data_IF_227589169106
#
_entry.id   IF_227589169106
#
_cell.length_a   1.000
_cell.length_b   1.000
_cell.length_c   1.000
_cell.angle_alpha   90.00
_cell.angle_beta   90.00
_cell.angle_gamma   90.00
#
_symmetry.space_group_name_H-M   'P 1'
#
loop_
_entity.id
_entity.type
_entity.pdbx_description
1 polymer ?
#
# COMPACT_ATOMS: atom_id res chain seq x y z
N UNK A 1 6.84 10.01 13.97
CA UNK A 1 7.51 8.37 12.91
C UNK A 1 8.89 8.47 12.28
N UNK A 2 10.18 8.13 13.07
CA UNK A 2 11.43 8.28 12.36
C UNK A 2 11.76 7.18 11.85
N UNK A 3 11.24 5.82 12.80
CA UNK A 3 11.91 4.45 13.11
C UNK A 3 11.86 4.47 11.24
N UNK A 4 10.22 4.14 11.29
CA UNK A 4 9.29 3.65 10.17
C UNK A 4 9.55 4.08 9.10
N UNK A 5 9.68 5.37 8.72
CA UNK A 5 9.97 6.51 7.63
C UNK A 5 11.14 6.24 7.54
N UNK A 6 12.29 5.88 8.42
CA UNK A 6 13.72 5.11 8.06
C UNK A 6 13.58 3.89 7.01
N UNK A 7 12.41 2.71 7.33
CA UNK A 7 12.46 1.59 7.16
C UNK A 7 12.01 1.35 5.67
N UNK A 8 11.35 2.52 5.59
CA UNK A 8 10.24 2.85 4.21
C UNK A 8 11.26 3.35 3.06
N UNK A 9 12.67 3.95 3.61
CA UNK A 9 13.57 4.87 2.85
C UNK A 9 12.80 6.14 2.78
N UNK A 10 11.87 6.97 3.30
CA UNK A 10 11.51 8.58 2.84
C UNK A 10 12.41 8.98 4.14
N UNK A 11 12.88 8.66 4.79
CA UNK A 11 14.15 9.12 5.28
C UNK A 11 15.11 8.67 5.66
N UNK A 12 15.90 9.03 5.11
CA UNK A 12 17.77 8.83 5.22
C UNK A 12 18.21 8.64 6.57
N UNK A 13 18.30 7.13 7.04
CA UNK A 13 19.23 7.36 8.06
C UNK A 13 20.89 7.57 7.70
N UNK A 14 21.82 8.27 8.86
CA UNK A 14 22.91 8.68 8.70
C UNK A 14 24.04 7.52 8.56
N UNK A 15 23.70 6.48 9.34
CA UNK A 15 24.67 5.46 9.65
C UNK A 15 23.88 4.31 10.08
N UNK A 16 24.80 2.89 10.34
CA UNK A 16 24.10 1.63 10.35
C UNK A 16 23.87 1.20 8.97
N UNK A 17 22.39 -0.06 9.02
CA UNK A 17 22.14 -0.81 8.22
C UNK A 17 20.91 -1.49 8.63
N UNK A 18 19.90 -1.63 8.16
CA UNK A 18 18.43 -1.89 8.10
C UNK A 18 18.63 -3.06 7.16
N UNK A 19 18.52 -4.94 8.22
CA UNK A 19 18.29 -5.55 7.46
C UNK A 19 16.92 -6.39 7.11
N UNK A 20 16.37 -7.17 5.85
CA UNK A 20 15.32 -7.43 5.80
C UNK A 20 15.52 -9.14 5.24
N UNK A 21 15.18 -10.36 5.64
CA UNK A 21 15.21 -11.29 5.43
C UNK A 21 16.69 -11.84 5.20
N UNK A 22 17.80 -11.16 6.44
CA UNK A 22 18.92 -11.51 5.65
C UNK A 22 20.19 -10.26 5.18
N UNK A 23 19.31 -10.23 3.85
CA UNK A 23 19.76 -8.84 3.33
C UNK A 23 19.73 -7.61 3.57
N UNK A 24 20.68 -6.75 3.17
CA UNK A 24 20.81 -5.42 3.49
C UNK A 24 19.81 -4.59 2.72
N UNK A 25 18.52 -3.81 3.26
CA UNK A 25 17.69 -3.61 2.52
C UNK A 25 18.02 -2.01 2.12
N UNK A 26 17.49 -1.49 0.89
CA UNK A 26 18.37 -0.39 -0.25
C UNK A 26 17.54 0.58 0.82
N UNK A 27 17.94 2.03 0.65
CA UNK A 27 17.72 3.17 1.03
C UNK A 27 16.89 4.00 0.55
N UNK A 28 16.45 3.46 -1.00
CA UNK A 28 15.64 4.19 -1.90
C UNK A 28 14.23 3.59 -1.38
N UNK A 29 13.14 4.70 -1.40
CA UNK A 29 12.07 4.05 -1.13
C UNK A 29 11.15 3.05 -2.24
N UNK A 30 11.11 3.57 -3.32
CA UNK A 30 10.74 2.72 -4.78
C UNK A 30 11.58 1.31 -4.63
N UNK A 31 12.94 1.58 -4.22
CA UNK A 31 13.36 0.14 -4.31
C UNK A 31 13.35 -0.92 -2.75
N UNK A 32 12.52 -0.34 -1.25
CA UNK A 32 12.11 -1.05 -0.51
C UNK A 32 11.17 -2.03 -0.67
N UNK A 33 10.06 -0.56 -1.71
CA UNK A 33 8.83 -1.66 -1.64
C UNK A 33 8.96 -2.80 -2.70
N UNK A 34 9.79 -2.48 -3.77
CA UNK A 34 10.28 -3.91 -4.80
C UNK A 34 11.08 -4.66 -3.60
N UNK A 35 11.19 -4.65 -2.53
CA UNK A 35 11.88 -6.04 -1.69
C UNK A 35 10.64 -6.52 -1.22
N UNK A 36 9.10 -5.94 -1.34
CA UNK A 36 8.10 -6.28 -0.45
C UNK A 36 7.40 -5.55 0.57
N UNK A 37 8.39 -4.84 0.60
CA UNK A 37 8.43 -3.99 2.44
C UNK A 37 6.83 -2.71 1.85
N UNK A 38 5.65 -3.01 2.27
CA UNK A 38 4.60 -1.72 2.14
C UNK A 38 4.31 -0.96 3.19
N UNK A 39 3.91 0.03 3.22
CA UNK A 39 3.84 0.92 4.37
C UNK A 39 2.48 1.72 4.20
N UNK A 40 1.83 1.79 5.07
CA UNK A 40 0.31 2.03 5.69
C UNK A 40 0.68 3.77 6.64
N UNK A 41 0.41 4.31 5.98
CA UNK A 41 1.09 6.14 7.21
C UNK A 41 -0.22 6.09 7.37
N UNK A 42 0.23 7.03 8.80
CA UNK A 42 -0.90 7.60 9.21
C UNK A 42 -1.74 8.63 8.15
N UNK A 43 -2.69 9.49 8.21
CA UNK A 43 -3.40 10.14 7.51
C UNK A 43 -4.37 9.64 6.40
N UNK A 44 -4.72 8.21 6.00
CA UNK A 44 -5.74 8.24 5.36
C UNK A 44 -5.29 8.32 3.73
N UNK A 45 -3.63 8.45 3.49
CA UNK A 45 -2.92 8.79 2.07
C UNK A 45 -3.68 7.60 1.06
N UNK A 46 -4.90 7.99 0.30
CA UNK A 46 -5.60 7.27 -0.79
C UNK A 46 -5.51 8.17 -2.03
N UNK A 47 -5.70 7.81 -3.36
CA UNK A 47 -5.57 9.05 -3.83
C UNK A 47 -7.45 9.14 -4.19
N UNK A 48 -7.74 10.02 -3.63
CA UNK A 48 -8.47 10.92 -3.50
C UNK A 48 -10.00 11.12 -4.54
N UNK A 49 -9.23 11.30 -5.96
CA UNK A 49 -9.56 11.41 -7.30
C UNK A 49 -9.97 9.82 -8.20
N UNK A 50 -9.27 9.20 -7.51
CA UNK A 50 -9.74 7.50 -7.98
C UNK A 50 -10.97 7.18 -7.38
N UNK A 51 -11.89 5.99 -7.89
CA UNK A 51 -12.54 4.66 -7.34
C UNK A 51 -12.00 3.88 -7.11
N UNK A 52 -12.64 3.44 -5.77
CA UNK A 52 -11.88 2.51 -4.77
C UNK A 52 -11.31 1.30 -5.54
N UNK A 53 -12.48 0.77 -6.64
CA UNK A 53 -11.31 -0.45 -7.48
C UNK A 53 -10.06 0.07 -7.78
N UNK A 54 -10.14 1.32 -8.79
CA UNK A 54 -8.31 1.65 -9.46
C UNK A 54 -7.28 2.18 -7.84
N UNK A 55 -7.93 2.85 -7.09
CA UNK A 55 -7.18 2.79 -5.44
C UNK A 55 -6.20 1.21 -5.21
N UNK A 56 -7.05 0.21 -5.26
CA UNK A 56 -6.68 -0.94 -5.31
C UNK A 56 -5.70 -1.54 -5.75
N UNK A 57 -6.01 -1.65 -7.29
CA UNK A 57 -5.09 -2.26 -8.26
C UNK A 57 -4.05 -1.19 -8.10
N UNK A 58 -3.74 -0.36 -7.85
CA UNK A 58 -2.69 0.57 -7.71
C UNK A 58 -1.88 -0.14 -6.55
N UNK A 59 -1.99 -0.46 -6.05
CA UNK A 59 -1.14 -1.63 -5.11
C UNK A 59 -0.61 -2.79 -5.53
N UNK A 60 -0.90 -2.71 -6.95
CA UNK A 60 -0.56 -3.86 -7.42
C UNK A 60 0.59 -3.48 -8.94
N UNK A 61 0.82 -2.06 -8.62
CA UNK A 61 1.29 -1.50 -9.81
C UNK A 61 2.73 -2.36 -10.02
N UNK A 62 3.12 -2.74 -9.20
CA UNK A 62 5.00 -3.51 -9.31
C UNK A 62 4.68 -5.22 -9.92
N UNK A 63 3.21 -5.49 -9.66
CA UNK A 63 2.64 -7.15 -10.02
C UNK A 63 2.41 -7.11 -11.23
N UNK A 64 2.26 -8.54 -12.10
CA UNK A 64 2.65 -8.88 -13.28
C UNK A 64 1.48 -9.92 -13.07
N UNK A 65 1.19 -10.67 -12.09
CA UNK A 65 0.16 -12.00 -12.04
C UNK A 65 -1.11 -11.93 -12.18
N UNK A 66 -1.48 -11.30 -13.54
CA UNK A 66 -3.38 -11.25 -13.23
C UNK A 66 -4.21 -11.91 -12.44
N UNK A 67 -4.09 -13.42 -12.29
CA UNK A 67 -5.02 -14.28 -11.55
C UNK A 67 -4.65 -14.09 -10.27
N UNK A 68 -3.57 -13.74 -10.26
CA UNK A 68 -2.91 -13.54 -8.63
C UNK A 68 -3.66 -12.57 -7.97
N UNK A 69 -3.74 -11.18 -9.09
CA UNK A 69 -4.15 -9.95 -8.37
C UNK A 69 -5.77 -10.10 -8.36
N UNK A 70 -6.03 -11.23 -9.32
CA UNK A 70 -8.01 -10.82 -9.21
C UNK A 70 -8.38 -11.54 -8.27
N UNK A 71 -7.44 -13.04 -7.94
CA UNK A 71 -7.48 -13.92 -6.22
C UNK A 71 -7.59 -12.49 -4.72
N UNK A 72 -6.48 -11.92 -5.05
CA UNK A 72 -6.18 -11.70 -3.61
C UNK A 72 -7.74 -10.39 -4.05
N UNK A 73 -7.72 -9.38 -5.05
CA UNK A 73 -8.97 -8.29 -4.96
C UNK A 73 -10.21 -9.10 -4.49
N UNK A 74 -10.29 -9.87 -4.99
CA UNK A 74 -12.09 -11.12 -4.05
C UNK A 74 -11.88 -10.92 -2.75
N UNK A 75 -10.45 -11.41 -2.18
CA UNK A 75 -10.14 -11.93 -1.16
C UNK A 75 -10.36 -10.32 0.22
N UNK A 76 -9.97 -9.38 -0.51
CA UNK A 76 -10.12 -8.09 -0.25
C UNK A 76 -11.49 -7.83 0.05
N UNK A 77 -12.21 -8.09 -1.19
CA UNK A 77 -13.29 -7.84 -0.84
C UNK A 77 -14.38 -8.49 0.22
N UNK A 78 -13.62 -9.91 0.48
CA UNK A 78 -14.56 -10.48 1.08
C UNK A 78 -13.63 -9.95 2.50
N UNK A 79 -12.89 -9.75 2.93
CA UNK A 79 -12.46 -9.16 4.23
C UNK A 79 -12.86 -7.50 4.41
N UNK A 80 -13.50 -6.78 3.37
CA UNK A 80 -13.93 -5.51 3.57
C UNK A 80 -15.39 -5.58 2.43
N UNK A 81 -16.54 -6.22 2.81
CA UNK A 81 -17.49 -6.01 1.68
C UNK A 81 -18.34 -4.83 1.47
N UNK A 82 -17.56 -3.60 2.42
CA UNK A 82 -18.22 -2.46 1.99
C UNK A 82 -17.72 -1.52 0.78
N UNK A 83 -16.39 -1.97 0.78
CA UNK A 83 -15.35 -1.92 -0.22
C UNK A 83 -16.06 -2.37 -1.81
N UNK A 84 -16.51 -3.79 -1.81
CA UNK A 84 -17.04 -4.12 -2.53
C UNK A 84 -18.13 -3.60 -3.23
N UNK A 85 -19.45 -3.29 -2.75
CA UNK A 85 -20.87 -2.36 -2.71
C UNK A 85 -20.16 -1.09 -3.20
N UNK A 86 -19.30 -0.58 -2.72
CA UNK A 86 -18.84 0.52 -3.58
C UNK A 86 -17.37 0.90 -4.44
N UNK A 87 -17.24 -0.48 -5.23
CA UNK A 87 -16.32 -0.58 -5.74
C UNK A 87 -16.28 0.83 -6.87
N UNK A 88 -16.96 1.23 -7.44
CA UNK A 88 -17.04 2.00 -7.82
C UNK A 88 -17.38 3.72 -8.00
N UNK A 89 -17.30 4.03 -6.39
CA UNK A 89 -17.42 4.88 -6.46
C UNK A 89 -16.10 5.87 -5.87
N UNK A 90 -16.03 6.83 -6.32
CA UNK A 90 -14.63 7.90 -6.15
C UNK A 90 -14.26 7.98 -4.37
N UNK A 91 -13.45 7.52 -4.07
CA UNK A 91 -13.02 7.43 -2.84
C UNK A 91 -12.51 8.19 -1.89
N UNK A 92 -12.50 9.74 -2.37
CA UNK A 92 -12.90 10.82 -1.54
C UNK A 92 -13.96 11.11 -1.28
N UNK A 93 -15.08 10.57 -1.27
CA UNK A 93 -16.43 10.69 -0.74
C UNK A 93 -16.52 9.78 0.23
N UNK A 94 -15.91 8.67 0.31
CA UNK A 94 -15.83 8.12 1.71
C UNK A 94 -15.91 8.27 3.36
N UNK A 95 -16.47 7.91 4.13
CA UNK A 95 -16.19 8.47 5.48
C UNK A 95 -14.57 7.97 5.93
N UNK A 96 -14.30 8.57 6.89
CA UNK A 96 -12.82 8.46 7.12
C UNK A 96 -12.16 7.13 7.53
N UNK A 97 -13.56 5.83 8.17
CA UNK A 97 -13.30 4.66 8.76
C UNK A 97 -13.37 4.08 7.33
N UNK A 98 -14.02 4.39 6.15
CA UNK A 98 -13.73 3.26 5.01
C UNK A 98 -12.54 3.61 4.13
N UNK A 99 -12.23 4.90 4.34
CA UNK A 99 -10.67 5.42 3.74
C UNK A 99 -9.41 4.66 4.30
N UNK A 100 -9.62 4.53 5.49
CA UNK A 100 -8.59 3.73 6.51
C UNK A 100 -8.62 2.16 6.05
N UNK A 101 -9.76 1.34 5.61
CA UNK A 101 -9.74 0.02 5.51
C UNK A 101 -9.06 -0.10 3.56
#
# INVERSE_FOLDING_TARGET
STLINSISGIVKYKEGEILYKGDKLPKQAHKVVKNGICQVPEGRIIFANLTVIENLRMGSFLRKDNDGISRDLNRIFELFPILKERENQVSGTLSGGEQQM
#
